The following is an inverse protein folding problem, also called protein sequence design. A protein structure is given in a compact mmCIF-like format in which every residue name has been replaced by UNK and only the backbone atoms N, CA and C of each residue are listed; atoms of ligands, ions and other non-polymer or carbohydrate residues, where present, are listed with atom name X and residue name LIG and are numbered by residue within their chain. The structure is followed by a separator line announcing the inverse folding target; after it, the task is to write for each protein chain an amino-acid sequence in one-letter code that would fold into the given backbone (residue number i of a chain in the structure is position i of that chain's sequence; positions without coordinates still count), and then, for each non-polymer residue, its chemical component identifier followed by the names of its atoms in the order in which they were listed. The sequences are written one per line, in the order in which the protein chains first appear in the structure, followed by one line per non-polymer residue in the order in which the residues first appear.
data_IF_284358306168
#
_entry.id   IF_284358306168
#
_cell.length_a   1.000
_cell.length_b   1.000
_cell.length_c   1.000
_cell.angle_alpha   90.00
_cell.angle_beta   90.00
_cell.angle_gamma   90.00
#
_symmetry.space_group_name_H-M   'P 1'
#
loop_
_entity.id
_entity.type
_entity.pdbx_description
1 polymer ?
#
# COMPACT_ATOMS: atom_id res chain seq x y z
N UNK A 1 27.93 4.18 1.14
CA UNK A 1 26.73 5.06 1.27
C UNK A 1 24.81 4.60 1.47
N UNK A 2 24.62 3.53 1.28
CA UNK A 2 22.91 2.61 1.47
C UNK A 2 22.84 2.38 2.81
N UNK A 3 23.67 2.32 3.81
CA UNK A 3 23.39 1.95 4.93
C UNK A 3 22.22 2.61 5.75
N UNK A 4 21.55 3.77 5.54
CA UNK A 4 21.34 4.56 6.42
C UNK A 4 19.51 4.02 6.10
N UNK A 5 19.48 3.92 4.31
CA UNK A 5 18.61 3.50 3.69
C UNK A 5 17.73 2.48 4.12
N UNK A 6 18.45 1.37 4.77
CA UNK A 6 17.84 -0.23 4.82
C UNK A 6 17.95 -0.04 6.25
N UNK A 7 18.10 0.94 7.35
CA UNK A 7 17.81 1.22 8.57
C UNK A 7 15.96 1.82 8.79
N UNK A 8 15.50 2.17 8.00
CA UNK A 8 14.17 2.71 7.78
C UNK A 8 13.46 1.10 7.86
N UNK A 9 13.62 0.45 6.99
CA UNK A 9 12.49 -0.77 6.42
C UNK A 9 12.77 -1.55 7.45
N UNK A 10 14.16 -1.87 7.99
CA UNK A 10 14.75 -2.72 9.37
C UNK A 10 13.97 -2.04 10.96
N UNK A 11 13.81 -0.54 10.55
CA UNK A 11 13.27 -0.33 12.10
C UNK A 11 11.78 -0.43 12.22
N UNK A 12 11.13 -0.44 10.93
CA UNK A 12 9.66 -0.48 11.23
C UNK A 12 8.95 -2.07 11.42
N UNK A 13 10.09 -2.78 10.66
CA UNK A 13 10.05 -4.51 10.85
C UNK A 13 10.09 -4.90 12.34
N UNK A 14 10.88 -3.97 12.94
CA UNK A 14 10.90 -4.57 14.90
C UNK A 14 10.02 -4.01 15.42
N UNK A 15 9.40 -2.64 14.98
CA UNK A 15 8.66 -2.05 15.63
C UNK A 15 7.72 -3.02 15.89
N UNK A 16 6.99 -3.54 14.12
CA UNK A 16 5.73 -4.44 14.26
C UNK A 16 5.83 -5.50 15.16
N UNK A 17 7.49 -6.29 15.13
CA UNK A 17 7.40 -7.46 15.74
C UNK A 17 7.42 -7.03 17.36
N UNK A 18 7.98 -5.85 17.47
CA UNK A 18 7.73 -5.33 19.37
C UNK A 18 6.45 -5.38 19.82
N UNK A 19 5.40 -4.55 18.93
CA UNK A 19 4.10 -4.50 19.14
C UNK A 19 3.49 -6.04 18.92
N UNK A 20 4.25 -6.97 18.90
CA UNK A 20 3.38 -8.43 18.95
C UNK A 20 2.96 -9.14 17.83
N UNK A 21 2.92 -8.33 16.90
CA UNK A 21 2.21 -9.19 15.96
C UNK A 21 3.26 -9.67 15.16
N UNK A 22 2.58 -10.99 13.92
CA UNK A 22 3.30 -11.50 12.99
C UNK A 22 3.70 -10.51 12.04
N UNK A 23 4.55 -10.94 10.85
CA UNK A 23 5.32 -9.86 10.12
C UNK A 23 5.53 -10.83 8.91
N UNK A 24 5.02 -10.43 7.90
CA UNK A 24 5.79 -10.91 6.50
C UNK A 24 6.35 -9.74 6.03
N UNK A 25 7.36 -10.09 5.89
CA UNK A 25 7.97 -8.65 5.05
C UNK A 25 8.22 -9.45 3.33
N UNK A 26 8.07 -8.67 2.56
CA UNK A 26 7.68 -8.35 1.44
C UNK A 26 9.19 -7.43 0.81
N UNK A 27 10.17 -7.77 0.09
CA UNK A 27 11.26 -7.27 -0.23
C UNK A 27 11.76 -7.88 -1.47
N UNK A 28 12.06 -6.37 -2.62
CA UNK A 28 12.41 -7.13 -3.94
C UNK A 28 14.01 -7.23 -4.02
N UNK A 29 14.59 -6.29 -2.98
CA UNK A 29 15.97 -6.43 -2.75
C UNK A 29 16.70 -7.51 -2.00
N UNK A 30 17.15 -8.59 -2.81
CA UNK A 30 17.77 -10.08 -2.36
C UNK A 30 18.79 -9.89 -1.40
N UNK A 31 19.35 -9.12 -1.13
CA UNK A 31 20.78 -8.50 0.02
C UNK A 31 19.94 -8.37 1.19
N UNK A 32 18.68 -7.26 0.98
CA UNK A 32 18.13 -6.41 2.24
C UNK A 32 16.94 -7.64 2.98
N UNK A 33 16.42 -8.85 1.82
CA UNK A 33 15.75 -9.83 2.21
C UNK A 33 16.58 -10.57 2.54
N UNK A 34 17.66 -10.92 2.75
CA UNK A 34 18.45 -11.98 3.55
C UNK A 34 19.23 -11.50 4.85
N UNK A 35 19.16 -9.81 4.68
CA UNK A 35 19.90 -9.67 6.05
C UNK A 35 18.40 -9.23 7.17
N UNK A 36 17.39 -9.11 7.09
CA UNK A 36 16.40 -8.67 7.64
C UNK A 36 16.32 -9.99 8.64
N UNK A 37 16.37 -11.21 8.52
CA UNK A 37 16.04 -12.38 9.52
C UNK A 37 17.48 -12.56 10.40
N UNK A 38 18.37 -12.21 9.88
CA UNK A 38 19.58 -11.84 10.81
C UNK A 38 19.44 -10.50 12.10
N UNK A 39 19.71 -9.75 11.21
CA UNK A 39 18.79 -8.33 11.92
C UNK A 39 18.01 -8.94 13.61
N UNK A 40 16.68 -9.61 12.95
CA UNK A 40 16.05 -9.76 14.18
C UNK A 40 16.35 -10.31 14.98
N UNK A 41 16.69 -11.64 14.93
CA UNK A 41 18.02 -12.23 15.69
C UNK A 41 18.76 -11.87 16.26
N UNK A 42 19.01 -10.61 16.12
CA UNK A 42 20.70 -9.83 16.78
C UNK A 42 19.70 -9.11 17.39
N UNK A 43 18.59 -8.53 17.02
CA UNK A 43 17.89 -7.14 18.17
C UNK A 43 17.00 -7.54 19.00
N UNK A 44 16.18 -9.00 18.14
CA UNK A 44 14.81 -9.56 18.79
C UNK A 44 14.87 -11.09 18.67
N UNK A 45 15.66 -11.34 19.15
CA UNK A 45 15.81 -13.06 18.92
C UNK A 45 14.36 -13.92 19.33
N UNK A 46 13.57 -13.08 20.67
CA UNK A 46 12.39 -14.11 20.77
C UNK A 46 11.53 -13.49 19.83
N UNK A 47 11.73 -12.44 18.58
CA UNK A 47 10.48 -12.56 17.91
C UNK A 47 10.63 -13.07 16.35
N UNK A 48 11.59 -13.83 16.17
CA UNK A 48 12.17 -14.57 15.24
C UNK A 48 11.72 -15.44 14.26
N UNK A 49 10.72 -16.15 15.37
CA UNK A 49 9.77 -16.98 14.61
C UNK A 49 8.32 -16.34 14.20
N UNK A 50 7.93 -15.08 14.44
CA UNK A 50 7.20 -14.48 14.16
C UNK A 50 7.25 -13.57 12.50
N UNK A 51 8.41 -13.71 12.18
CA UNK A 51 9.30 -13.04 10.89
C UNK A 51 9.29 -13.92 9.83
N UNK A 52 8.14 -13.80 8.64
CA UNK A 52 8.65 -14.49 7.68
C UNK A 52 9.20 -13.36 6.29
N UNK A 53 9.98 -13.95 5.67
CA UNK A 53 10.63 -12.32 4.73
C UNK A 53 10.47 -13.58 3.32
N UNK A 54 9.53 -12.67 2.53
CA UNK A 54 9.46 -12.58 1.03
C UNK A 54 10.27 -11.89 -0.46
N UNK A 55 11.44 -13.09 -0.55
CA UNK A 55 12.10 -11.88 -1.92
C UNK A 55 11.55 -12.12 -3.19
N UNK A 56 10.45 -11.25 -2.68
CA UNK A 56 9.44 -10.80 -4.47
C UNK A 56 9.19 -9.47 -4.25
N UNK A 57 8.84 -9.05 -6.23
CA UNK A 57 8.33 -7.82 -5.97
C UNK A 57 6.75 -7.56 -5.96
N UNK A 58 6.20 -6.59 -4.84
CA UNK A 58 5.00 -6.89 -4.79
C UNK A 58 4.48 -6.20 -5.38
N UNK A 59 4.48 -5.92 -7.15
CA UNK A 59 3.46 -5.58 -8.14
C UNK A 59 3.42 -6.95 -8.70
N UNK A 60 3.88 -7.93 -8.46
CA UNK A 60 3.60 -9.50 -8.94
C UNK A 60 3.33 -10.34 -8.01
N UNK A 61 3.69 -9.95 -6.91
CA UNK A 61 3.17 -11.10 -5.67
C UNK A 61 1.81 -11.76 -6.01
N UNK A 62 2.07 -13.10 -5.45
CA UNK A 62 0.52 -13.47 -5.28
C UNK A 62 -0.12 -14.43 -3.90
N UNK A 63 -1.08 -15.32 -3.89
CA UNK A 63 -1.44 -15.86 -2.58
C UNK A 63 -0.70 -16.91 -3.11
N UNK A 64 -0.20 -17.53 -3.97
CA UNK A 64 0.90 -18.85 -3.89
C UNK A 64 2.08 -18.65 -3.15
N UNK A 65 2.17 -17.39 -3.61
CA UNK A 65 4.17 -16.88 -3.34
C UNK A 65 3.95 -16.92 -1.93
N UNK A 66 2.77 -16.58 -0.99
CA UNK A 66 2.57 -16.12 0.63
C UNK A 66 1.62 -17.20 1.21
N UNK A 67 2.12 -18.22 1.09
CA UNK A 67 0.85 -19.18 2.22
C UNK A 67 0.39 -18.72 3.55
N UNK A 68 1.56 -17.96 4.23
CA UNK A 68 1.17 -16.87 5.16
C UNK A 68 0.00 -15.91 5.32
N UNK A 69 0.32 -15.10 4.49
CA UNK A 69 -0.87 -14.48 3.94
C UNK A 69 -2.47 -14.81 3.51
N UNK A 70 -2.45 -16.01 3.16
CA UNK A 70 -3.56 -16.79 2.39
C UNK A 70 -3.81 -17.12 3.70
N UNK A 71 -3.62 -17.88 4.45
CA UNK A 71 -4.66 -18.58 5.48
C UNK A 71 -4.70 -17.21 6.42
N UNK A 72 -4.34 -16.14 6.69
CA UNK A 72 -4.32 -14.93 7.75
C UNK A 72 -5.91 -14.50 7.50
N UNK A 73 -6.86 -14.57 9.00
CA UNK A 73 -7.72 -13.92 8.64
C UNK A 73 -8.17 -12.40 8.42
N UNK A 74 -6.82 -11.45 8.72
CA UNK A 74 -6.98 -10.24 8.59
C UNK A 74 -5.70 -10.28 7.84
N UNK A 75 -5.62 -8.92 7.34
CA UNK A 75 -4.06 -8.11 7.06
C UNK A 75 -4.32 -6.81 7.08
N UNK A 76 -3.08 -6.36 7.62
CA UNK A 76 -2.66 -4.66 7.75
C UNK A 76 -1.70 -4.72 7.00
N UNK A 77 -1.57 -3.74 5.87
CA UNK A 77 -0.05 -3.53 5.14
C UNK A 77 0.48 -2.14 6.07
N UNK A 78 1.81 -2.14 6.67
CA UNK A 78 2.21 -1.41 7.23
C UNK A 78 3.65 -0.87 6.03
N UNK A 79 3.81 0.28 5.37
CA UNK A 79 4.81 0.13 4.47
C UNK A 79 5.70 1.60 4.45
N UNK A 80 6.20 1.77 4.35
CA UNK A 80 7.26 3.00 3.70
C UNK A 80 7.14 2.74 2.08
N UNK A 81 6.16 3.26 1.03
CA UNK A 81 6.01 2.78 -0.03
C UNK A 81 7.10 3.22 -1.11
N UNK A 82 8.05 2.68 -2.28
CA UNK A 82 8.41 4.19 -3.28
C UNK A 82 7.71 4.47 -4.20
N UNK A 83 7.71 5.52 -4.39
CA UNK A 83 7.45 6.69 -4.58
C UNK A 83 6.41 6.60 -6.06
N UNK A 84 7.19 5.87 -6.97
CA UNK A 84 6.92 5.92 -8.27
C UNK A 84 5.84 4.80 -8.81
N UNK A 85 5.82 3.88 -7.30
CA UNK A 85 4.70 2.46 -8.03
C UNK A 85 4.30 2.03 -6.52
N UNK A 86 3.55 3.32 -5.90
CA UNK A 86 3.06 2.83 -4.75
C UNK A 86 1.64 2.84 -4.46
N UNK A 87 1.26 3.26 -5.78
CA UNK A 87 0.07 3.63 -6.07
C UNK A 87 -0.81 2.00 -6.88
N UNK A 88 0.10 1.45 -7.49
CA UNK A 88 -0.19 -0.11 -8.52
C UNK A 88 -0.25 -0.78 -7.33
N UNK A 89 1.27 -1.11 -6.26
CA UNK A 89 1.34 -1.79 -5.61
C UNK A 89 0.15 -1.73 -4.33
N UNK A 90 -0.65 -0.70 -4.20
CA UNK A 90 -1.25 -0.62 -2.73
C UNK A 90 -2.92 -1.56 -3.45
N UNK A 91 -3.34 -1.05 -4.90
CA UNK A 91 -4.34 -1.64 -5.47
C UNK A 91 -3.88 -3.23 -5.81
N UNK A 92 -2.94 -3.72 -6.35
CA UNK A 92 -2.60 -4.86 -6.21
C UNK A 92 -2.81 -5.57 -5.56
N UNK A 93 -2.39 -5.58 -3.88
CA UNK A 93 -2.26 -6.14 -3.20
C UNK A 93 -3.63 -6.12 -2.73
N UNK A 94 -4.55 -4.85 -2.92
CA UNK A 94 -6.54 -5.02 -2.43
C UNK A 94 -6.83 -6.04 -3.62
N UNK A 95 -6.95 -6.24 -4.57
CA UNK A 95 -7.16 -6.89 -5.56
C UNK A 95 -7.19 -8.75 -4.66
N UNK A 96 -5.22 -8.96 -4.97
CA UNK A 96 -5.05 -10.51 -4.38
C UNK A 96 -5.24 -11.07 -3.36
N UNK A 97 -5.29 -9.92 -2.58
CA UNK A 97 -5.68 -10.14 -0.68
C UNK A 97 -6.84 -9.52 -0.55
N UNK A 98 -8.06 -10.35 -0.51
CA UNK A 98 -9.48 -10.05 0.09
C UNK A 98 -9.40 -9.68 1.40
N UNK A 99 -8.09 -10.32 2.34
CA UNK A 99 -7.44 -10.22 3.98
C UNK A 99 -7.28 -8.90 4.31
N UNK A 100 -6.93 -8.23 3.37
CA UNK A 100 -6.18 -7.10 3.18
C UNK A 100 -7.33 -5.69 3.53
N UNK A 101 -7.65 -5.75 4.57
CA UNK A 101 -8.80 -5.08 5.20
C UNK A 101 -8.56 -3.41 5.89
N UNK A 102 -7.03 -3.45 6.41
CA UNK A 102 -6.76 -1.87 6.49
C UNK A 102 -5.52 -1.77 6.14
N UNK A 103 -4.57 -0.36 6.29
CA UNK A 103 -3.13 -0.03 5.67
C UNK A 103 -3.24 1.40 6.03
N UNK A 104 -1.70 1.48 6.53
CA UNK A 104 -0.99 2.90 6.93
C UNK A 104 0.06 2.40 5.85
N UNK A 105 0.35 3.42 5.19
CA UNK A 105 1.79 3.66 4.42
C UNK A 105 1.87 5.25 4.08
N UNK A 106 3.03 4.89 4.06
CA UNK A 106 4.47 6.25 3.87
C UNK A 106 4.36 6.51 2.18
N UNK A 107 3.71 8.00 1.92
CA UNK A 107 3.89 7.85 0.32
C UNK A 107 4.21 9.42 0.45
N UNK A 108 4.39 10.22 -1.30
CA UNK A 108 5.08 11.44 -1.85
C UNK A 108 3.58 12.27 -0.85
N UNK A 109 3.59 13.22 -0.89
CA UNK A 109 2.29 14.27 -0.29
C UNK A 109 1.69 14.26 -1.28
N UNK A 110 1.83 14.15 -3.02
CA UNK A 110 1.32 14.18 -4.13
C UNK A 110 0.32 13.19 -4.05
N UNK A 111 0.81 12.06 -4.19
CA UNK A 111 -0.08 10.19 -3.94
C UNK A 111 -0.70 9.88 -3.40
N UNK A 112 -0.50 11.15 -1.90
CA UNK A 112 -1.39 10.74 -0.64
C UNK A 112 -2.84 11.59 -0.92
N UNK A 113 -2.24 12.68 -1.30
CA UNK A 113 -3.31 13.81 -1.32
C UNK A 113 -4.38 13.14 -2.82
N UNK A 114 -3.77 12.69 -4.02
CA UNK A 114 -4.70 12.12 -4.92
C UNK A 114 -5.52 11.04 -4.05
N UNK A 115 -4.91 9.78 -3.44
CA UNK A 115 -5.06 8.85 -2.81
C UNK A 115 -6.67 8.91 -2.01
N UNK A 116 -6.64 10.22 -1.31
CA UNK A 116 -7.35 10.28 -0.28
C UNK A 116 -8.53 11.41 -0.51
N UNK A 117 -8.18 11.74 -1.90
CA UNK A 117 -9.04 12.96 -2.82
C UNK A 117 -10.91 12.61 -2.70
N UNK A 118 -11.57 13.23 -2.51
CA UNK A 118 -13.08 13.19 -2.31
C UNK A 118 -13.19 13.98 -4.06
N UNK A 119 -14.62 13.45 -4.17
CA UNK A 119 -15.05 13.82 -5.65
C UNK A 119 -15.21 15.34 -5.63
N UNK A 120 -15.31 15.95 -6.46
CA UNK A 120 -15.36 17.48 -6.63
C UNK A 120 -13.79 18.23 -6.58
N UNK A 121 -12.82 17.40 -6.18
CA UNK A 121 -11.32 18.22 -6.02
C UNK A 121 -10.68 18.28 -7.09
N UNK A 122 -9.76 19.38 -7.28
CA UNK A 122 -8.77 19.22 -8.69
C UNK A 122 -7.97 18.33 -8.86
N UNK A 123 -7.82 17.73 -7.75
CA UNK A 123 -6.83 16.23 -7.55
C UNK A 123 -7.47 14.86 -7.36
N UNK A 124 -9.00 14.79 -7.57
CA UNK A 124 -9.48 13.44 -7.68
C UNK A 124 -9.21 12.72 -9.33
N UNK A 125 -8.90 11.61 -9.05
CA UNK A 125 -8.65 10.77 -10.09
C UNK A 125 -8.83 9.39 -10.03
N UNK A 126 -8.47 8.70 -11.14
CA UNK A 126 -8.43 7.47 -11.60
C UNK A 126 -7.55 6.77 -10.15
N UNK A 127 -6.80 7.13 -9.46
CA UNK A 127 -6.38 6.43 -8.18
C UNK A 127 -7.30 6.56 -7.20
N UNK A 128 -7.96 7.81 -6.70
CA UNK A 128 -9.09 8.34 -6.06
C UNK A 128 -10.00 6.91 -5.68
N UNK A 129 -10.59 6.86 -7.34
CA UNK A 129 -11.87 6.04 -7.84
C UNK A 129 -11.75 4.74 -7.44
N UNK A 130 -10.92 4.00 -8.43
CA UNK A 130 -10.08 2.51 -7.77
C UNK A 130 -9.68 2.43 -6.46
N UNK A 131 -9.44 3.29 -5.73
CA UNK A 131 -9.10 2.85 -3.88
C UNK A 131 -10.52 2.98 -3.69
N UNK A 132 -11.72 3.94 -3.42
CA UNK A 132 -12.45 4.13 -3.45
C UNK A 132 -13.45 3.23 -3.64
N UNK A 133 -13.21 2.14 -4.57
CA UNK A 133 -13.88 0.53 -5.06
C UNK A 133 -13.50 -0.24 -3.71
N UNK A 134 -12.37 0.02 -2.81
CA UNK A 134 -12.19 -1.09 -1.79
C UNK A 134 -12.68 -0.47 -0.72
N UNK A 135 -12.92 0.45 -0.61
CA UNK A 135 -12.90 1.35 1.03
C UNK A 135 -12.49 2.42 1.27
N UNK A 136 -12.16 3.23 2.32
CA UNK A 136 -12.57 4.62 2.58
C UNK A 136 -10.46 4.95 3.20
N UNK A 137 -9.89 5.90 1.99
CA UNK A 137 -8.73 6.15 2.87
C UNK A 137 -8.68 8.01 3.04
N UNK A 138 -7.98 7.92 3.84
CA UNK A 138 -7.39 8.88 4.47
C UNK A 138 -6.09 9.45 4.85
N UNK A 139 -5.54 10.94 4.17
CA UNK A 139 -4.47 11.33 4.69
C UNK A 139 -4.67 11.74 6.48
N UNK A 140 -3.47 10.97 7.15
CA UNK A 140 -3.68 10.76 8.66
C UNK A 140 -2.33 11.96 9.19
N UNK A 141 -1.27 11.76 8.68
CA UNK A 141 -0.07 13.09 8.89
C UNK A 141 0.34 13.25 7.90
N UNK A 142 1.15 14.00 8.03
CA UNK A 142 2.15 14.85 7.59
C UNK A 142 3.50 14.50 7.58
N UNK A 143 4.50 14.31 6.77
CA UNK A 143 5.92 14.02 7.47
C UNK A 143 6.56 14.98 6.65
N UNK A 144 7.72 15.88 7.05
CA UNK A 144 8.36 17.22 6.68
C UNK A 144 9.58 16.27 6.17
N UNK A 145 9.84 16.45 4.80
CA UNK A 145 11.26 16.16 4.25
C UNK A 145 12.35 16.19 4.93
N UNK A 146 12.79 16.83 6.06
CA UNK A 146 13.92 16.90 6.94
C UNK A 146 13.68 16.00 8.06
N UNK A 147 12.86 15.20 7.73
CA UNK A 147 12.95 13.83 8.74
C UNK A 147 13.28 12.65 8.31
N UNK A 148 13.87 12.67 7.15
CA UNK A 148 15.03 11.93 6.76
C UNK A 148 16.00 12.51 5.96
N UNK A 149 17.17 11.13 6.07
CA UNK A 149 18.58 11.69 5.67
C UNK A 149 18.90 10.15 4.43
N UNK A 150 19.43 10.51 3.35
CA UNK A 150 19.51 11.92 2.52
C UNK A 150 17.99 12.87 2.69
N UNK A 151 17.71 13.94 2.79
CA UNK A 151 16.23 14.56 2.82
C UNK A 151 15.91 14.34 1.05
N UNK A 152 14.80 13.77 0.78
CA UNK A 152 13.67 13.88 -0.11
C UNK A 152 13.44 15.30 -0.79
N UNK A 153 13.27 15.38 -1.88
CA UNK A 153 12.87 16.77 -2.71
C UNK A 153 11.05 16.69 -2.40
N UNK A 154 10.97 16.38 -1.95
CA UNK A 154 9.39 16.19 -1.86
C UNK A 154 9.03 16.14 -0.41
N UNK A 155 7.59 16.80 0.32
CA UNK A 155 7.25 15.24 1.75
C UNK A 155 6.75 14.70 1.51
N UNK A 156 6.76 13.56 2.19
CA UNK A 156 5.58 12.44 2.56
C UNK A 156 4.52 12.84 3.32
N UNK A 157 3.59 12.11 3.09
CA UNK A 157 2.17 11.52 4.09
C UNK A 157 1.89 10.33 4.47
N UNK A 158 1.24 9.87 5.68
CA UNK A 158 0.84 8.94 5.82
C UNK A 158 -0.99 8.88 5.33
N UNK A 159 -1.07 7.75 5.04
CA UNK A 159 -2.35 7.46 4.33
C UNK A 159 -2.85 5.90 4.85
N UNK A 160 -4.04 6.12 5.79
CA UNK A 160 -4.60 5.24 6.21
C UNK A 160 -5.85 4.68 5.60
N UNK A 161 -6.17 3.55 5.41
CA UNK A 161 -7.37 3.31 4.83
C UNK A 161 -8.10 2.00 5.59
N UNK A 162 -9.61 1.87 5.14
CA UNK A 162 -9.83 0.48 5.80
C UNK A 162 -11.40 0.33 5.09
N UNK A 163 -10.87 -0.94 4.39
CA UNK A 163 -11.92 -1.89 3.74
C UNK A 163 -13.56 -1.64 3.83
N UNK A 164 -13.97 -1.47 2.87
CA UNK A 164 -15.68 -1.78 3.11
C UNK A 164 -16.11 -3.04 3.52
N UNK A 165 -17.11 -3.61 4.91
CA UNK A 165 -17.75 -4.44 4.99
C UNK A 165 -18.26 -5.76 3.45
N UNK A 166 -17.12 -6.69 3.25
CA UNK A 166 -18.10 -7.20 1.85
C UNK A 166 -17.13 -7.15 0.69
N UNK A 167 -15.99 -6.68 0.99
CA UNK A 167 -14.97 -5.88 0.32
C UNK A 167 -14.65 -5.02 -0.81
N UNK A 168 -16.30 -4.67 -1.07
CA UNK A 168 -16.38 -3.51 -2.33
C UNK A 168 -17.28 -2.46 -1.77
N UNK A 169 -17.58 -1.31 -2.71
CA UNK A 169 -18.15 -0.70 -2.19
C UNK A 169 -20.10 -0.79 -2.50
N UNK A 170 -20.74 -0.42 -1.37
CA UNK A 170 -21.90 -0.91 -1.35
C UNK A 170 -22.96 -0.86 -2.21
N UNK A 171 -23.27 -0.26 -3.01
CA UNK A 171 -23.71 0.10 -3.77
C UNK A 171 -23.40 -1.30 -5.42
N UNK A 172 -22.04 -0.54 -5.72
CA UNK A 172 -22.00 -1.86 -6.60
C UNK A 172 -22.05 -2.90 -6.34
N UNK A 173 -22.25 -3.43 -5.21
CA UNK A 173 -22.63 -5.07 -5.17
C UNK A 173 -24.21 -5.30 -5.20
N UNK A 174 -24.76 -3.66 -4.84
CA UNK A 174 -25.93 -3.90 -4.89
C UNK A 174 -27.18 -3.60 -6.61
N UNK A 175 -25.67 -2.87 -7.52
CA UNK A 175 -26.24 -3.40 -8.75
C UNK A 175 -25.49 -4.41 -9.63
N UNK A 176 -25.15 -5.47 -8.88
CA UNK A 176 -24.25 -6.16 -9.61
C UNK A 176 -23.03 -6.09 -10.81
N UNK A 177 -22.54 -4.54 -10.49
CA UNK A 177 -21.29 -3.92 -11.23
C UNK A 177 -20.01 -4.76 -11.49
N UNK A 178 -19.40 -5.32 -12.39
CA UNK A 178 -18.02 -5.54 -12.29
C UNK A 178 -17.33 -4.54 -12.00
N UNK A 179 -16.52 -5.24 -11.11
CA UNK A 179 -14.92 -3.92 -10.80
C UNK A 179 -13.97 -3.74 -11.91
N UNK A 180 -14.31 -4.64 -13.05
CA UNK A 180 -13.41 -4.13 -13.98
C UNK A 180 -14.06 -3.86 -15.19
N UNK A 181 -15.00 -3.48 -15.98
CA UNK A 181 -16.23 -2.77 -16.17
C UNK A 181 -15.99 -1.47 -15.63
N UNK A 182 -15.84 -1.19 -14.02
CA UNK A 182 -15.85 0.02 -13.33
C UNK A 182 -15.35 0.86 -13.49
N UNK A 183 -13.24 0.21 -13.80
CA UNK A 183 -11.93 0.70 -13.90
C UNK A 183 -11.52 0.71 -15.12
N UNK A 184 -12.34 -0.06 -16.19
CA UNK A 184 -12.00 0.45 -17.85
C UNK A 184 -13.04 1.76 -17.82
N UNK A 185 -13.92 1.71 -17.54
CA UNK A 185 -14.38 3.30 -17.71
C UNK A 185 -13.69 4.17 -17.04
N UNK A 186 -13.66 3.99 -15.63
CA UNK A 186 -12.93 4.60 -15.03
C UNK A 186 -11.30 5.36 -15.59
N UNK A 187 -10.38 4.40 -15.92
CA UNK A 187 -9.38 4.86 -16.96
C UNK A 187 -9.70 5.46 -18.48
N UNK A 188 -10.71 5.21 -18.96
CA UNK A 188 -10.94 5.50 -20.35
C UNK A 188 -11.43 7.60 -19.66
N UNK A 189 -12.91 7.47 -18.67
CA UNK A 189 -12.77 9.07 -18.50
C UNK A 189 -11.97 9.93 -18.13
N UNK A 190 -10.57 9.41 -17.37
CA UNK A 190 -9.77 10.30 -16.78
C UNK A 190 -8.19 10.22 -17.94
N UNK A 191 -8.19 9.17 -18.36
CA UNK A 191 -7.21 9.01 -19.47
C UNK A 191 -6.92 10.31 -20.23
N UNK A 192 -8.32 11.52 -20.72
CA UNK A 192 -8.42 12.21 -21.15
C UNK A 192 -8.68 13.73 -20.75
N UNK A 193 -7.57 14.14 -19.84
CA UNK A 193 -8.35 15.25 -18.37
C UNK A 193 -8.82 16.31 -18.72
N UNK A 194 -8.54 16.86 -20.38
CA UNK A 194 -8.89 17.75 -20.89
C UNK A 194 -10.01 17.93 -21.39
N UNK A 195 -10.81 16.47 -21.79
CA UNK A 195 -12.49 16.39 -22.22
C UNK A 195 -13.06 16.48 -21.86
N UNK A 196 -14.53 16.61 -21.95
CA UNK A 196 -15.78 16.34 -21.55
C UNK A 196 -15.80 14.99 -21.32
N UNK A 197 -16.64 14.42 -20.37
CA UNK A 197 -17.17 12.91 -19.93
C UNK A 197 -17.23 12.35 -21.81
N UNK A 198 -18.61 13.19 -22.53
CA UNK A 198 -18.83 12.51 -23.54
C UNK A 198 -17.96 12.66 -24.59
N UNK A 199 -16.74 13.63 -24.77
CA UNK A 199 -15.60 13.27 -25.72
C UNK A 199 -14.52 12.53 -24.80
N UNK A 200 -14.91 11.64 -23.74
CA UNK A 200 -13.66 10.94 -23.45
C UNK A 200 -14.08 9.55 -23.29
N UNK A 201 -15.63 9.33 -23.40
CA UNK A 201 -15.86 7.65 -23.83
C UNK A 201 -16.70 7.58 -25.00
#
# INVERSE_FOLDING_TARGET
ANSKVELNHLALTLALLEAGTDVTAIEIDPPLAQRLPNTVMEFMPQAADRLHVINHDALTITPEDTPELSTAPHITLVANLPYNVATPIILTLLERFPQLDRFTVMVQKEVADRLAAKPGSKIYGTPSVKLAWYGIAQRSAMIGRNVFWPAPNVDSALVTFTRYPGGQLPEASSLGVARDDVFALVDAAFGQRRKTLHAAL
#
